data_IF_962566392666
#
_entry.id   IF_962566392666
#
_cell.length_a   1.000
_cell.length_b   1.000
_cell.length_c   1.000
_cell.angle_alpha   90.00
_cell.angle_beta   90.00
_cell.angle_gamma   90.00
#
_symmetry.space_group_name_H-M   'P 1'
#
loop_
_entity.id
_entity.type
_entity.pdbx_description
1 polymer ?
#
# COMPACT_ATOMS: atom_id res chain seq x y z
N UNK A 1 46.04 15.57 -3.25
CA UNK A 1 44.72 16.27 -3.11
C UNK A 1 44.10 14.99 -3.41
N UNK A 2 43.45 14.26 -2.29
CA UNK A 2 42.35 12.73 -2.59
C UNK A 2 41.33 13.93 -2.52
N UNK A 3 40.08 13.51 -3.91
CA UNK A 3 38.73 13.66 -3.34
C UNK A 3 38.00 12.99 -3.29
N UNK A 4 37.74 13.21 -2.54
CA UNK A 4 36.54 12.26 -1.74
C UNK A 4 35.11 12.19 -2.57
N UNK A 5 34.78 11.65 -3.35
CA UNK A 5 33.74 12.04 -4.23
C UNK A 5 33.08 11.38 -2.79
N UNK A 6 31.92 11.35 -1.73
CA UNK A 6 31.46 10.66 -1.19
C UNK A 6 29.79 10.57 -2.43
N UNK A 7 29.78 9.22 -2.74
CA UNK A 7 28.45 8.72 -3.60
C UNK A 7 27.48 8.66 -2.84
N UNK A 8 26.88 9.75 -2.76
CA UNK A 8 25.68 10.10 -2.11
C UNK A 8 24.49 8.64 -2.96
N UNK A 9 24.76 7.21 -1.43
CA UNK A 9 23.75 6.39 -1.70
C UNK A 9 22.35 7.01 -1.69
N UNK A 10 21.73 6.74 -3.04
CA UNK A 10 20.65 7.20 -2.82
C UNK A 10 19.74 6.19 -1.89
N UNK A 11 18.98 6.94 -1.20
CA UNK A 11 18.43 6.33 0.36
C UNK A 11 17.41 5.06 -0.62
N UNK A 12 17.18 3.83 -0.33
CA UNK A 12 16.76 2.68 -0.73
C UNK A 12 15.46 2.28 0.32
N UNK A 13 14.16 2.80 -0.23
CA UNK A 13 12.93 1.93 0.80
C UNK A 13 12.22 0.91 0.12
N UNK A 14 11.97 0.15 1.67
CA UNK A 14 11.23 -0.93 1.10
C UNK A 14 9.48 -0.65 1.35
N UNK A 15 8.80 -0.56 0.57
CA UNK A 15 7.39 -0.37 1.11
C UNK A 15 6.67 -1.65 0.28
N UNK A 16 5.89 -1.80 1.73
CA UNK A 16 4.51 -2.32 1.39
C UNK A 16 2.93 -2.13 0.71
N UNK A 17 2.85 -3.07 -0.25
CA UNK A 17 1.15 -2.45 -0.52
C UNK A 17 0.32 -2.96 -0.26
N UNK A 18 -0.97 -2.90 0.89
CA UNK A 18 -1.80 -3.96 0.86
C UNK A 18 -3.25 -3.82 0.87
N UNK A 19 -4.06 -4.36 1.58
CA UNK A 19 -5.58 -4.02 0.99
C UNK A 19 -6.20 -5.42 0.79
N UNK A 20 -7.56 -4.99 0.22
CA UNK A 20 -8.30 -6.50 0.34
C UNK A 20 -8.31 -6.27 -1.67
N UNK A 21 -8.79 -7.99 -2.01
CA UNK A 21 -8.60 -7.94 -2.65
C UNK A 21 -9.27 -6.72 -4.28
N UNK A 22 -9.37 -6.28 -5.33
CA UNK A 22 -9.93 -5.53 -6.07
C UNK A 22 -9.74 -4.01 -5.62
N UNK A 23 -9.05 -3.62 -4.14
CA UNK A 23 -8.82 -2.57 -4.00
C UNK A 23 -8.27 -1.31 -5.00
N UNK A 24 -7.55 -1.53 -6.10
CA UNK A 24 -6.88 -1.00 -7.46
C UNK A 24 -5.46 -0.94 -7.09
N UNK A 25 -4.74 -1.67 -6.01
CA UNK A 25 -3.44 -1.57 -5.59
C UNK A 25 -2.55 -1.58 -6.67
N UNK A 26 -2.45 -2.69 -6.94
CA UNK A 26 -1.81 -3.07 -8.68
C UNK A 26 -2.10 -1.83 -9.51
N UNK A 27 -3.22 -1.69 -10.35
CA UNK A 27 -3.37 -0.14 -11.08
C UNK A 27 -3.15 0.83 -10.54
N UNK A 28 -3.12 1.21 -9.06
CA UNK A 28 -2.08 2.15 -8.22
C UNK A 28 -0.56 2.49 -8.30
N UNK A 29 -0.15 0.98 -8.09
CA UNK A 29 1.47 0.91 -8.19
C UNK A 29 1.87 1.09 -10.04
N UNK A 30 1.32 0.42 -10.88
CA UNK A 30 1.58 0.71 -12.21
C UNK A 30 1.56 1.74 -12.57
N UNK A 31 0.29 2.77 -12.48
CA UNK A 31 -0.19 4.19 -12.55
C UNK A 31 1.20 5.36 -12.08
N UNK A 32 1.62 4.88 -10.96
CA UNK A 32 2.58 5.26 -10.41
C UNK A 32 3.87 5.31 -10.87
N UNK A 33 4.33 4.17 -11.82
CA UNK A 33 5.52 3.57 -12.95
C UNK A 33 5.72 4.25 -14.05
N UNK A 34 3.78 4.20 -14.62
CA UNK A 34 4.05 4.97 -16.12
C UNK A 34 3.34 5.68 -16.28
N UNK A 35 2.55 6.77 -15.84
CA UNK A 35 1.63 7.51 -15.83
C UNK A 35 0.38 6.96 -16.59
N UNK A 36 -0.01 6.28 -16.39
CA UNK A 36 -0.89 5.46 -17.20
C UNK A 36 -1.95 5.05 -16.44
N UNK A 37 -2.73 4.61 -16.38
CA UNK A 37 -3.80 3.41 -16.05
C UNK A 37 -3.51 2.49 -17.12
N UNK A 38 -3.47 0.85 -16.47
CA UNK A 38 -4.14 -0.47 -16.90
C UNK A 38 -4.64 -0.95 -16.57
N UNK A 39 -5.44 -1.84 -17.14
CA UNK A 39 -6.52 -3.07 -16.57
C UNK A 39 -5.10 -4.22 -16.29
N UNK A 40 -5.51 -4.41 -14.74
CA UNK A 40 -4.73 -5.52 -14.15
C UNK A 40 -5.84 -6.98 -14.03
N UNK A 41 -5.27 -7.60 -13.77
CA UNK A 41 -5.67 -9.06 -12.97
C UNK A 41 -5.31 -8.98 -11.91
N UNK A 42 -6.36 -10.02 -10.94
CA UNK A 42 -6.10 -10.02 -9.41
C UNK A 42 -4.50 -10.28 -9.29
N UNK A 43 -3.65 -10.24 -8.11
CA UNK A 43 -2.54 -10.35 -8.21
C UNK A 43 -2.73 -11.70 -7.24
N UNK A 44 -1.67 -12.94 -7.82
CA UNK A 44 -1.85 -14.22 -6.95
C UNK A 44 0.20 -14.25 -6.45
N UNK A 45 -0.33 -14.03 -5.24
CA UNK A 45 1.58 -13.56 -4.61
C UNK A 45 1.39 -12.59 -4.40
N UNK A 46 2.54 -11.76 -5.20
CA UNK A 46 3.09 -10.55 -5.25
C UNK A 46 3.41 -9.75 -6.48
N UNK A 47 3.23 -8.63 -6.65
CA UNK A 47 3.97 -7.96 -7.73
C UNK A 47 5.58 -7.04 -7.24
N UNK A 48 6.88 -6.79 -7.57
CA UNK A 48 7.81 -6.19 -7.16
C UNK A 48 7.82 -4.92 -8.21
N UNK A 49 7.89 -3.76 -7.57
CA UNK A 49 8.38 -2.68 -8.68
C UNK A 49 9.45 -1.92 -7.89
N UNK A 50 10.30 -1.68 -8.99
CA UNK A 50 10.98 -0.22 -8.56
C UNK A 50 11.06 1.11 -8.80
N UNK A 51 10.50 2.19 -7.99
CA UNK A 51 10.24 3.44 -8.75
C UNK A 51 11.32 4.41 -8.11
N UNK A 52 11.36 5.20 -8.88
CA UNK A 52 12.22 6.00 -9.19
C UNK A 52 11.66 7.79 -8.68
N UNK A 53 11.86 8.31 -7.19
CA UNK A 53 11.32 9.54 -7.40
C UNK A 53 11.96 10.53 -6.41
N UNK A 54 12.88 11.37 -7.81
CA UNK A 54 13.69 12.45 -6.92
C UNK A 54 14.82 11.60 -6.58
N UNK A 55 15.77 11.54 -5.30
CA UNK A 55 16.88 11.03 -5.10
C UNK A 55 16.34 10.12 -3.86
N UNK A 56 15.12 9.17 -3.60
CA UNK A 56 15.18 8.26 -3.42
C UNK A 56 14.75 7.02 -4.44
N UNK A 57 15.06 5.91 -4.05
CA UNK A 57 14.53 4.27 -4.09
C UNK A 57 13.54 3.97 -3.51
N UNK A 58 12.14 3.44 -4.59
CA UNK A 58 11.23 2.98 -3.40
C UNK A 58 11.07 1.01 -3.90
N UNK A 59 11.10 0.33 -3.38
CA UNK A 59 10.88 -0.72 -3.59
C UNK A 59 9.74 -1.47 -3.38
N UNK A 60 8.56 -1.07 -4.28
CA UNK A 60 7.28 -1.53 -3.52
C UNK A 60 6.68 -3.18 -4.10
N UNK A 61 6.43 -3.76 -3.24
CA UNK A 61 5.68 -5.27 -2.70
C UNK A 61 4.26 -4.82 -2.70
N UNK A 62 3.51 -5.23 -4.14
CA UNK A 62 1.96 -4.86 -4.25
C UNK A 62 1.52 -6.72 -4.19
N UNK A 63 1.27 -6.86 -3.03
CA UNK A 63 0.62 -8.28 -2.45
C UNK A 63 -0.56 -8.26 -2.48
N UNK A 64 -1.36 -9.41 -2.94
CA UNK A 64 -2.26 -9.90 -3.16
C UNK A 64 -3.06 -9.92 -2.18
N UNK A 65 -4.63 -9.29 -2.29
CA UNK A 65 -5.29 -9.05 -1.28
C UNK A 65 -6.48 -10.34 -0.66
N UNK A 66 -6.73 -11.53 -1.67
CA UNK A 66 -7.37 -12.77 -1.53
C UNK A 66 -7.88 -12.80 -0.29
N UNK A 67 -7.73 -13.47 0.51
CA UNK A 67 -8.19 -13.97 2.02
C UNK A 67 -7.11 -15.20 2.40
N UNK A 68 -6.88 -15.92 1.64
CA UNK A 68 -6.32 -16.80 1.14
C UNK A 68 -4.45 -16.34 1.25
N UNK A 69 -4.14 -15.48 0.37
CA UNK A 69 -3.02 -14.56 0.33
C UNK A 69 -2.74 -13.89 1.82
N UNK A 70 -3.92 -13.56 2.13
CA UNK A 70 -3.68 -12.41 3.34
C UNK A 70 -2.82 -12.96 4.79
N UNK A 71 -3.37 -14.04 4.83
CA UNK A 71 -2.77 -14.98 5.96
C UNK A 71 -1.28 -14.83 5.64
N UNK A 72 -0.46 -15.07 4.64
CA UNK A 72 0.67 -14.96 4.68
C UNK A 72 1.41 -13.16 4.43
N UNK A 73 0.89 -12.43 4.70
CA UNK A 73 1.55 -10.90 4.37
C UNK A 73 2.55 -10.69 5.47
N UNK A 74 2.27 -11.62 6.95
CA UNK A 74 3.11 -11.28 7.62
C UNK A 74 4.89 -11.85 7.17
N UNK A 75 4.66 -12.18 6.25
CA UNK A 75 6.27 -12.75 5.89
C UNK A 75 7.16 -11.57 4.87
N UNK A 76 5.85 -10.85 4.58
CA UNK A 76 6.60 -9.46 4.02
C UNK A 76 6.83 -8.37 5.10
N UNK A 77 6.66 -8.31 6.13
CA UNK A 77 7.02 -7.36 6.81
C UNK A 77 8.15 -6.84 7.42
N UNK A 78 9.09 -8.36 7.26
CA UNK A 78 10.76 -7.41 7.75
C UNK A 78 11.09 -6.68 6.94
N UNK A 79 12.12 -5.57 7.61
CA UNK A 79 12.52 -4.67 6.87
C UNK A 79 11.57 -4.01 6.33
N UNK A 80 10.55 -3.77 6.31
CA UNK A 80 9.32 -3.10 6.15
C UNK A 80 10.16 -1.41 6.88
N UNK A 81 9.91 -0.48 5.38
CA UNK A 81 10.29 0.96 5.88
C UNK A 81 8.70 1.98 5.77
N UNK A 82 7.66 1.57 5.37
CA UNK A 82 6.38 2.02 4.83
C UNK A 82 5.61 1.13 4.37
N UNK A 83 4.00 0.86 5.27
CA UNK A 83 2.95 0.65 4.51
C UNK A 83 1.76 1.35 3.33
N UNK A 84 1.52 1.19 2.39
CA UNK A 84 0.20 1.68 1.77
C UNK A 84 -0.56 0.83 1.76
N UNK A 85 -1.52 1.18 2.54
CA UNK A 85 -2.92 0.29 2.86
C UNK A 85 -4.24 0.97 1.94
N UNK A 86 -4.34 0.46 1.09
CA UNK A 86 -5.57 0.92 -0.46
C UNK A 86 -6.76 0.43 0.35
N UNK A 87 -7.81 1.28 0.37
CA UNK A 87 -9.06 0.92 0.51
C UNK A 87 -10.14 1.68 -0.71
N UNK A 88 -10.93 0.63 -1.17
CA UNK A 88 -11.92 0.83 -2.84
C UNK A 88 -12.97 1.45 -1.89
N UNK A 89 -12.95 3.02 -1.99
CA UNK A 89 -13.98 3.63 -1.28
C UNK A 89 -15.87 3.70 -2.04
N UNK A 90 -15.76 2.65 -3.05
CA UNK A 90 -16.49 2.22 -3.28
C UNK A 90 -17.50 0.53 -3.01
N UNK A 91 -17.09 -0.08 -2.31
CA UNK A 91 -17.17 -1.16 -1.59
C UNK A 91 -17.69 -0.66 -0.33
N UNK A 92 -18.82 -0.33 -0.17
CA UNK A 92 -19.22 -0.18 1.29
C UNK A 92 -19.59 -2.14 2.12
N UNK A 93 -19.73 -2.60 1.21
CA UNK A 93 -20.16 -3.73 1.91
C UNK A 93 -18.76 -4.49 2.73
N UNK A 94 -17.72 -4.47 2.12
CA UNK A 94 -16.61 -4.86 2.69
C UNK A 94 -16.07 -3.85 3.65
N UNK A 95 -16.49 -2.54 3.87
CA UNK A 95 -15.24 -1.43 4.10
C UNK A 95 -14.94 -1.83 5.54
N UNK A 96 -16.24 -2.33 6.67
CA UNK A 96 -15.79 -2.81 7.49
C UNK A 96 -14.32 -3.85 8.00
N UNK A 97 -14.63 -4.83 7.01
CA UNK A 97 -13.84 -6.25 7.06
C UNK A 97 -12.30 -4.99 6.45
N UNK A 98 -12.29 -4.18 5.19
CA UNK A 98 -11.06 -3.59 5.24
C UNK A 98 -10.62 -2.66 6.28
N UNK A 99 -11.34 -1.78 7.32
CA UNK A 99 -10.54 -1.38 8.47
C UNK A 99 -10.21 -2.43 9.50
N UNK A 100 -11.02 -3.49 9.62
CA UNK A 100 -10.33 -4.41 10.55
C UNK A 100 -9.03 -4.79 10.20
N UNK A 101 -8.82 -5.44 8.94
CA UNK A 101 -7.54 -5.70 8.71
C UNK A 101 -6.68 -4.65 8.79
N UNK A 102 -6.68 -2.96 8.50
CA UNK A 102 -5.96 -2.20 8.79
C UNK A 102 -5.48 -2.09 10.36
N UNK A 103 -6.38 -2.09 11.14
CA UNK A 103 -6.12 -2.10 12.73
C UNK A 103 -5.64 -3.38 12.76
N UNK A 104 -5.64 -4.27 12.77
CA UNK A 104 -5.34 -5.70 12.82
C UNK A 104 -3.40 -5.99 12.19
N UNK A 105 -3.21 -4.63 10.96
CA UNK A 105 -1.89 -4.74 10.60
C UNK A 105 -1.35 -3.39 11.23
N UNK A 106 -1.68 -2.32 12.00
CA UNK A 106 -1.51 -1.38 13.12
C UNK A 106 -0.13 -1.70 14.62
N UNK A 107 -1.24 -3.34 14.49
CA UNK A 107 -0.93 -3.60 16.05
C UNK A 107 -0.01 -4.48 15.65
N UNK A 108 0.70 -5.53 15.00
CA UNK A 108 1.85 -6.06 14.17
C UNK A 108 3.21 -5.19 14.69
N UNK A 109 3.79 -6.17 15.37
CA UNK A 109 5.12 -5.72 16.25
C UNK A 109 6.24 -5.31 15.42
N UNK A 110 6.01 -6.18 14.17
CA UNK A 110 7.36 -5.78 13.13
C UNK A 110 6.70 -4.77 12.32
N UNK A 111 5.21 -3.52 12.73
CA UNK A 111 5.57 -2.72 11.45
C UNK A 111 4.77 -1.56 12.10
N UNK A 112 5.29 -1.68 13.93
CA UNK A 112 5.46 -0.94 14.82
C UNK A 112 5.78 0.51 14.67
N UNK A 113 6.69 0.87 14.18
CA UNK A 113 7.66 1.91 13.71
C UNK A 113 7.89 2.20 11.99
N UNK A 114 6.60 1.58 11.37
CA UNK A 114 6.78 1.98 10.11
C UNK A 114 5.27 3.08 9.82
N UNK A 115 5.51 3.83 9.28
CA UNK A 115 4.17 4.98 8.28
C UNK A 115 3.08 4.14 8.03
N UNK A 116 2.00 4.36 7.67
CA UNK A 116 0.97 3.67 7.65
C UNK A 116 0.66 5.00 6.36
N UNK A 117 0.69 5.02 5.33
CA UNK A 117 -0.17 5.57 4.45
C UNK A 117 -1.50 4.96 3.88
N UNK A 118 -2.72 5.78 3.91
CA UNK A 118 -3.99 4.90 3.62
C UNK A 118 -4.91 5.83 2.51
N UNK A 119 -5.25 4.67 1.73
CA UNK A 119 -5.22 5.40 -0.01
C UNK A 119 -6.73 5.00 0.32
N UNK A 120 -7.59 6.07 0.04
CA UNK A 120 -9.13 5.75 0.14
C UNK A 120 -9.36 5.75 -1.68
N UNK A 121 -9.19 4.88 -2.28
CA UNK A 121 -9.00 4.96 -3.80
C UNK A 121 -10.63 4.55 -4.02
N UNK A 122 -10.62 4.73 -5.53
CA UNK A 122 -11.86 5.14 -6.37
C UNK A 122 -13.10 6.00 -6.20
N UNK A 123 -12.37 7.09 -6.41
CA UNK A 123 -13.16 8.52 -5.41
C UNK A 123 -13.71 8.58 -6.72
N UNK A 124 -13.61 8.47 -8.04
CA UNK A 124 -13.97 8.62 -9.43
C UNK A 124 -15.59 7.92 -9.20
N UNK A 125 -16.16 6.98 -8.96
CA UNK A 125 -16.97 6.28 -8.93
C UNK A 125 -18.07 6.86 -7.98
N UNK A 126 -19.27 6.68 -8.48
CA UNK A 126 -20.62 7.60 -8.01
C UNK A 126 -20.62 6.96 -6.38
N UNK A 127 -20.88 5.65 -6.47
CA UNK A 127 -20.68 4.63 -5.06
C UNK A 127 -19.82 4.95 -4.23
N UNK A 128 -18.92 5.79 -4.30
CA UNK A 128 -17.40 5.63 -3.33
C UNK A 128 -18.02 7.30 -2.34
N UNK A 129 -17.95 6.02 -1.13
CA UNK A 129 -17.33 7.21 0.57
C UNK A 129 -16.15 7.94 0.51
N UNK A 130 -16.71 9.38 0.94
CA UNK A 130 -15.77 10.34 0.78
C UNK A 130 -14.33 10.07 1.93
N UNK A 131 -13.45 10.28 1.43
CA UNK A 131 -12.62 10.60 1.61
C UNK A 131 -12.65 11.09 3.60
N UNK A 132 -13.29 12.12 3.52
CA UNK A 132 -13.78 12.36 5.17
C UNK A 132 -14.56 11.10 6.01
N UNK A 133 -15.42 10.69 5.17
CA UNK A 133 -16.24 10.04 6.24
C UNK A 133 -15.31 8.54 6.32
N UNK A 134 -14.65 8.08 5.40
CA UNK A 134 -13.52 7.41 5.33
C UNK A 134 -12.90 7.44 6.75
N UNK A 135 -12.32 8.09 6.68
CA UNK A 135 -10.95 8.61 7.35
C UNK A 135 -11.80 8.79 9.06
N UNK A 136 -12.83 9.13 9.31
CA UNK A 136 -13.73 9.38 10.13
C UNK A 136 -14.17 8.02 10.69
N UNK A 137 -14.16 7.38 9.81
CA UNK A 137 -14.64 5.67 10.21
C UNK A 137 -13.05 5.22 10.90
N UNK A 138 -12.18 5.19 9.90
CA UNK A 138 -10.56 4.73 10.90
C UNK A 138 -10.22 5.32 12.05
N UNK A 139 -10.59 6.87 12.34
CA UNK A 139 -10.67 6.93 13.77
C UNK A 139 -11.35 6.40 14.58
N UNK A 140 -12.88 6.02 14.06
CA UNK A 140 -13.72 5.65 15.40
C UNK A 140 -13.53 3.99 15.35
N UNK A 141 -12.31 3.20 14.70
CA UNK A 141 -11.80 1.91 14.62
C UNK A 141 -10.61 1.40 15.04
N UNK A 142 -9.85 2.68 14.99
CA UNK A 142 -8.42 2.38 15.42
C UNK A 142 -8.22 3.93 16.99
#
# INVERSE_FOLDING_TARGET
MGIIISKFKRKQYRIIMLGLDASGKTTLLYCSKLNDVINTIPTIGFNYERIKLKKCKFEVWDIGGQDKIRELWYHYFNYCDGVIYVIDSADTERLKESLLNLQNLIEQDELRNCPFLVVANKQDLEAADTVKHIRRKIYDTI
#
